data_IF_521765880953
#
_entry.id   IF_521765880953
#
_cell.length_a   1.000
_cell.length_b   1.000
_cell.length_c   1.000
_cell.angle_alpha   90.00
_cell.angle_beta   90.00
_cell.angle_gamma   90.00
#
_symmetry.space_group_name_H-M   'P 1'
#
loop_
_entity.id
_entity.type
_entity.pdbx_description
1 polymer ?
#
# COMPACT_ATOMS: atom_id res chain seq x y z
N UNK A 1 15.07 1.44 9.18
CA UNK A 1 14.19 1.90 8.16
C UNK A 1 13.52 3.03 8.42
N UNK A 2 13.43 3.81 7.08
CA UNK A 2 13.28 5.29 7.05
C UNK A 2 11.63 5.65 7.82
N UNK A 3 12.11 6.57 8.82
CA UNK A 3 10.55 6.74 9.23
C UNK A 3 9.53 7.16 8.46
N UNK A 4 8.04 6.41 8.96
CA UNK A 4 7.42 6.71 8.15
C UNK A 4 6.64 8.28 8.54
N UNK A 5 6.67 8.79 7.35
CA UNK A 5 6.16 10.41 7.66
C UNK A 5 4.51 10.41 7.59
N UNK A 6 4.40 11.27 8.62
CA UNK A 6 3.04 11.03 9.17
C UNK A 6 2.15 11.75 8.29
N UNK A 7 0.88 11.58 8.16
CA UNK A 7 -0.26 11.76 7.06
C UNK A 7 0.08 13.36 7.75
N UNK A 8 -0.19 14.09 8.65
CA UNK A 8 -0.50 15.50 8.91
C UNK A 8 1.16 15.92 8.49
N UNK A 9 2.82 15.35 8.61
CA UNK A 9 3.29 16.13 8.31
C UNK A 9 3.71 16.10 6.08
N UNK A 10 2.74 15.28 5.56
CA UNK A 10 2.40 14.88 4.12
C UNK A 10 1.57 16.34 3.69
N UNK A 11 0.81 16.42 4.34
CA UNK A 11 -0.55 17.59 4.22
C UNK A 11 0.19 18.68 4.86
N UNK A 12 1.10 19.14 5.31
CA UNK A 12 2.05 19.94 5.26
C UNK A 12 2.67 20.55 4.64
N UNK A 13 3.63 19.43 3.93
CA UNK A 13 4.18 19.82 2.36
C UNK A 13 3.48 19.97 1.82
N UNK A 14 2.12 19.91 1.26
CA UNK A 14 1.29 20.29 0.38
C UNK A 14 1.02 22.13 0.53
N UNK A 15 0.54 22.09 1.77
CA UNK A 15 0.41 23.55 2.26
C UNK A 15 1.94 24.33 1.80
N UNK A 16 2.60 23.85 2.34
CA UNK A 16 3.93 24.65 2.23
C UNK A 16 4.29 24.96 0.84
N UNK A 17 3.67 24.08 0.00
CA UNK A 17 4.36 24.14 -1.32
C UNK A 17 3.16 24.96 -2.06
N UNK A 18 2.12 24.88 -1.89
CA UNK A 18 1.03 24.87 -2.83
C UNK A 18 0.42 26.71 -2.22
N UNK A 19 0.06 27.09 -0.84
CA UNK A 19 -0.32 28.29 -0.29
C UNK A 19 0.59 28.86 -0.09
N UNK A 20 1.98 28.54 0.45
CA UNK A 20 2.95 29.24 0.79
C UNK A 20 4.02 29.98 -0.41
N UNK A 21 3.85 28.67 -1.43
CA UNK A 21 4.93 28.78 -2.35
C UNK A 21 6.56 28.70 -1.85
N UNK A 22 6.84 27.64 -0.91
CA UNK A 22 7.89 27.41 -0.38
C UNK A 22 8.66 26.65 -1.52
N UNK A 23 9.72 26.41 -2.03
CA UNK A 23 10.88 26.00 -2.77
C UNK A 23 11.03 24.33 -1.87
N UNK A 24 11.01 23.16 -2.64
CA UNK A 24 11.37 22.13 -2.48
C UNK A 24 12.12 21.67 -1.70
N UNK A 25 13.35 22.44 -2.12
CA UNK A 25 15.08 22.83 -0.74
C UNK A 25 14.72 23.45 0.09
N UNK A 26 13.78 24.51 0.33
CA UNK A 26 13.28 25.03 2.08
C UNK A 26 12.64 23.72 2.44
N UNK A 27 11.52 23.40 2.05
CA UNK A 27 10.80 22.54 2.93
C UNK A 27 11.40 21.09 2.97
N UNK A 28 12.61 20.44 2.44
CA UNK A 28 13.49 19.63 2.95
C UNK A 28 14.20 19.97 3.83
N UNK A 29 14.39 21.32 4.45
CA UNK A 29 15.89 21.50 5.36
C UNK A 29 14.35 21.40 6.86
N UNK A 30 13.06 22.30 6.16
CA UNK A 30 12.10 21.95 7.82
C UNK A 30 11.54 20.96 7.90
N UNK A 31 11.35 20.17 6.33
CA UNK A 31 10.37 18.37 6.97
C UNK A 31 12.02 17.49 7.46
N UNK A 32 12.78 17.59 7.21
CA UNK A 32 13.64 16.79 7.37
C UNK A 32 13.98 15.37 6.77
N UNK A 33 13.15 15.85 5.20
CA UNK A 33 12.70 14.58 4.76
C UNK A 33 13.76 14.56 3.42
N UNK A 34 14.00 13.06 2.22
CA UNK A 34 14.69 13.36 1.48
C UNK A 34 13.90 13.87 0.19
N UNK A 35 14.54 15.16 -1.15
CA UNK A 35 13.74 15.96 -1.66
C UNK A 35 13.09 15.17 -2.83
N UNK A 36 13.48 13.61 -2.81
CA UNK A 36 12.63 12.80 -3.62
C UNK A 36 11.09 12.21 -2.99
N UNK A 37 11.31 12.24 -1.41
CA UNK A 37 10.11 11.93 -1.38
C UNK A 37 9.28 13.16 -1.20
N UNK A 38 9.97 14.33 -1.45
CA UNK A 38 8.98 15.87 -1.26
C UNK A 38 8.11 15.85 -2.53
N UNK A 39 9.29 15.27 -3.59
CA UNK A 39 8.67 15.56 -5.07
C UNK A 39 7.79 14.88 -5.44
N UNK A 40 7.38 13.18 -4.99
CA UNK A 40 6.92 11.92 -4.62
C UNK A 40 5.33 12.41 -4.54
N UNK A 41 5.58 12.99 -3.28
CA UNK A 41 4.33 13.39 -2.18
C UNK A 41 3.49 14.79 -3.49
N UNK A 42 4.58 15.65 -3.73
CA UNK A 42 3.63 16.84 -4.75
C UNK A 42 3.24 16.33 -5.84
N UNK A 43 3.73 15.09 -7.12
CA UNK A 43 3.50 14.60 -7.46
C UNK A 43 2.79 13.62 -7.58
N UNK A 44 2.08 12.80 -6.62
CA UNK A 44 0.72 11.99 -6.43
C UNK A 44 -0.38 13.06 -5.93
N UNK A 45 -0.11 14.56 -4.84
CA UNK A 45 -0.55 15.01 -5.00
C UNK A 45 -1.25 16.01 -6.30
N UNK A 46 -0.86 16.13 -7.35
CA UNK A 46 -1.02 16.64 -8.38
C UNK A 46 -1.51 15.75 -9.31
N UNK A 47 -1.53 14.67 -9.87
CA UNK A 47 -1.97 13.34 -11.00
C UNK A 47 -2.91 12.94 -9.79
N UNK A 48 -3.55 12.54 -8.58
CA UNK A 48 -4.47 11.63 -8.06
C UNK A 48 -5.27 12.54 -7.10
N UNK A 49 -4.63 13.41 -6.61
CA UNK A 49 -5.17 14.26 -5.67
C UNK A 49 -4.98 13.63 -4.21
N UNK A 50 -3.72 13.01 -3.82
CA UNK A 50 -3.92 11.98 -3.07
C UNK A 50 -2.47 12.00 -2.58
N UNK A 51 -1.80 12.75 -1.21
CA UNK A 51 -0.65 12.16 -0.49
C UNK A 51 -0.34 11.22 -0.10
N UNK A 52 -0.87 9.93 -0.02
CA UNK A 52 -0.73 8.85 -0.01
C UNK A 52 -0.46 7.59 -1.96
N UNK A 53 0.55 6.88 -1.80
CA UNK A 53 0.02 6.38 -2.92
C UNK A 53 -0.99 5.47 -3.64
N UNK A 54 -2.03 5.64 -4.20
CA UNK A 54 -3.05 5.28 -4.42
C UNK A 54 -3.19 3.18 -5.21
N UNK A 55 -1.81 3.46 -5.35
CA UNK A 55 -1.33 2.02 -5.62
C UNK A 55 -0.99 1.43 -4.57
N UNK A 56 -0.49 2.07 -3.27
CA UNK A 56 -0.41 1.04 -2.32
C UNK A 56 -1.80 0.42 -2.02
N UNK A 57 -1.76 -1.01 -2.26
CA UNK A 57 -3.08 -1.66 -2.08
C UNK A 57 -2.41 -3.37 -1.24
N UNK A 58 -2.74 -4.14 -0.45
CA UNK A 58 -2.71 -5.37 -0.05
C UNK A 58 -2.09 -6.04 -1.14
N UNK A 59 -0.44 -6.13 -0.53
CA UNK A 59 0.14 -7.11 -1.69
C UNK A 59 -0.20 -8.82 -2.16
N UNK A 60 -0.61 -9.14 -3.03
CA UNK A 60 -1.64 -10.65 -3.20
C UNK A 60 -2.54 -10.64 -4.37
N UNK A 61 -2.60 -11.28 -5.01
CA UNK A 61 -3.81 -11.50 -5.84
C UNK A 61 -5.03 -11.96 -4.89
N UNK A 62 -6.09 -11.79 -5.64
CA UNK A 62 -7.48 -12.03 -4.85
C UNK A 62 -7.46 -13.21 -4.48
N UNK A 63 -7.57 -13.84 -3.71
CA UNK A 63 -7.71 -15.06 -3.22
C UNK A 63 -8.84 -16.32 -4.08
N UNK A 64 -8.46 -17.21 -4.68
CA UNK A 64 -9.34 -17.87 -6.03
C UNK A 64 -10.37 -18.66 -4.64
N UNK A 65 -9.76 -19.18 -3.69
CA UNK A 65 -10.44 -19.95 -2.73
C UNK A 65 -11.45 -19.51 -1.52
N UNK A 66 -12.50 -19.03 -1.32
CA UNK A 66 -13.46 -19.06 -0.13
C UNK A 66 -13.54 -19.75 0.92
N UNK A 67 -13.96 -19.36 1.83
CA UNK A 67 -14.07 -19.97 3.37
C UNK A 67 -14.86 -21.66 2.94
N UNK A 68 -15.91 -21.69 2.16
CA UNK A 68 -16.92 -22.44 1.99
C UNK A 68 -15.67 -23.43 1.12
N UNK A 69 -15.05 -23.20 0.19
CA UNK A 69 -13.73 -24.16 -0.67
C UNK A 69 -13.00 -24.60 0.70
N UNK A 70 -12.57 -24.00 1.46
CA UNK A 70 -11.29 -24.21 2.46
C UNK A 70 -11.89 -24.86 3.48
N UNK A 71 -13.29 -25.14 3.65
CA UNK A 71 -14.15 -26.24 4.67
C UNK A 71 -14.58 -27.00 3.51
N UNK A 72 -14.66 -27.30 2.42
CA UNK A 72 -14.82 -28.20 1.80
C UNK A 72 -13.53 -29.56 1.42
N UNK A 73 -12.45 -28.60 1.39
CA UNK A 73 -11.29 -29.30 0.99
C UNK A 73 -10.47 -29.94 2.73
N UNK A 74 -10.65 -29.32 3.44
CA UNK A 74 -10.62 -29.81 4.86
C UNK A 74 -11.65 -30.92 5.16
N UNK A 75 -12.61 -31.06 4.92
CA UNK A 75 -13.65 -32.23 5.15
C UNK A 75 -12.97 -33.28 4.37
N UNK A 76 -12.54 -33.02 3.23
CA UNK A 76 -12.17 -33.86 1.97
C UNK A 76 -10.68 -34.58 2.76
N UNK A 77 -10.24 -34.23 3.41
CA UNK A 77 -8.78 -34.36 3.70
C UNK A 77 -9.05 -35.21 4.94
N UNK A 78 -9.64 -34.80 5.81
CA UNK A 78 -10.51 -35.16 7.07
C UNK A 78 -10.91 -36.69 6.99
N UNK A 79 -11.76 -36.56 5.46
CA UNK A 79 -12.48 -38.38 5.48
C UNK A 79 -11.28 -39.37 4.70
N UNK A 80 -10.33 -38.52 3.86
CA UNK A 80 -9.05 -39.15 3.24
C UNK A 80 -7.99 -38.81 3.15
N UNK A 81 -7.14 -38.53 4.15
CA UNK A 81 -5.95 -38.36 4.71
C UNK A 81 -4.82 -38.69 3.82
N UNK A 82 -4.67 -39.19 3.02
CA UNK A 82 -4.10 -39.84 1.94
C UNK A 82 -4.27 -39.44 0.15
N UNK A 83 -5.09 -38.28 0.10
CA UNK A 83 -5.80 -38.31 -1.17
C UNK A 83 -4.25 -37.30 -1.39
N UNK A 84 -4.26 -37.44 -3.16
CA UNK A 84 -3.83 -36.56 -3.89
C UNK A 84 -4.00 -35.37 -3.96
N UNK A 85 -3.32 -34.32 -4.83
CA UNK A 85 -3.64 -32.79 -5.03
C UNK A 85 -4.50 -33.27 -7.03
N UNK A 86 -3.69 -34.14 -7.75
CA UNK A 86 -4.66 -34.70 -8.75
C UNK A 86 -5.90 -35.16 -8.63
N UNK A 87 -6.51 -36.12 -7.68
CA UNK A 87 -7.10 -36.98 -7.31
C UNK A 87 -8.74 -35.46 -6.60
N UNK A 88 -7.94 -34.42 -5.60
CA UNK A 88 -8.59 -33.35 -5.55
C UNK A 88 -9.42 -32.52 -6.66
N UNK A 89 -8.75 -32.25 -7.44
CA UNK A 89 -9.01 -31.51 -8.85
C UNK A 89 -10.26 -32.33 -10.44
N UNK A 90 -10.21 -33.76 -9.83
CA UNK A 90 -10.95 -34.43 -10.42
C UNK A 90 -12.73 -34.13 -10.29
#
# INVERSE_FOLDING_TARGET
>A
MAPILSNEMRQRIITWHYEQHISASDIHTLAGCSLRTIYNILQFHRDYGTVDNPFAGPRGGVRCFDMGDMNYLASIIDARPKIYLDELQQ
#
